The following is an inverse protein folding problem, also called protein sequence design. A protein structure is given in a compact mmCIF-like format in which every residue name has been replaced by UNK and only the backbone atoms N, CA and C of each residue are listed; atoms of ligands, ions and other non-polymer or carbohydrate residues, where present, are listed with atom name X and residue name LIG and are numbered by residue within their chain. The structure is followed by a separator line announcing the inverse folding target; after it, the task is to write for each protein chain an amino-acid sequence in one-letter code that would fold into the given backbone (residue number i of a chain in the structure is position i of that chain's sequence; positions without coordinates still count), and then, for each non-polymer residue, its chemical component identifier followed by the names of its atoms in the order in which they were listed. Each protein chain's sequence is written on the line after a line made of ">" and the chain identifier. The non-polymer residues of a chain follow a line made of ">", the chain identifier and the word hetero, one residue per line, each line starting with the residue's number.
data_IF_567190190168
#
_entry.id   IF_567190190168
#
_cell.length_a   1.000
_cell.length_b   1.000
_cell.length_c   1.000
_cell.angle_alpha   90.00
_cell.angle_beta   90.00
_cell.angle_gamma   90.00
#
_symmetry.space_group_name_H-M   'P 1'
#
loop_
_entity.id
_entity.type
_entity.pdbx_description
1 polymer ?
#
# COMPACT_ATOMS: atom_id res chain seq x y z
N UNK A 1 43.58 -59.75 3.70
CA UNK A 1 42.95 -58.57 4.63
C UNK A 1 43.59 -57.36 3.34
N UNK A 2 42.47 -56.15 2.41
CA UNK A 2 43.06 -55.52 1.61
C UNK A 2 42.79 -54.30 1.93
N UNK A 3 43.55 -53.23 2.37
CA UNK A 3 42.91 -51.98 2.52
C UNK A 3 42.76 -51.65 1.57
N UNK A 4 41.59 -50.96 1.10
CA UNK A 4 41.40 -50.02 0.21
C UNK A 4 41.56 -48.25 0.81
N UNK A 5 42.54 -47.87 0.03
CA UNK A 5 42.74 -46.02 0.38
C UNK A 5 41.73 -45.30 -0.27
N UNK A 6 40.66 -44.71 -0.13
CA UNK A 6 39.74 -43.39 -0.82
C UNK A 6 40.82 -42.62 -0.85
N UNK A 7 40.82 -41.97 -2.11
CA UNK A 7 41.79 -40.74 -2.46
C UNK A 7 40.33 -39.75 -2.53
N UNK A 8 40.20 -39.36 -1.93
CA UNK A 8 39.19 -37.51 -1.99
C UNK A 8 39.99 -36.53 -2.59
N UNK A 9 39.77 -36.40 -3.63
CA UNK A 9 40.00 -35.44 -4.80
C UNK A 9 39.39 -34.27 -4.65
N UNK A 10 39.89 -32.93 -3.62
CA UNK A 10 39.68 -31.70 -3.29
C UNK A 10 39.69 -30.90 -4.93
N UNK A 11 38.54 -30.74 -5.55
CA UNK A 11 38.44 -29.83 -6.48
C UNK A 11 38.74 -28.66 -5.69
N UNK A 12 39.80 -27.61 -6.00
CA UNK A 12 39.47 -26.19 -5.92
C UNK A 12 38.88 -25.21 -6.93
N UNK A 13 37.83 -25.44 -6.55
CA UNK A 13 36.67 -23.68 -7.68
C UNK A 13 37.84 -22.66 -7.65
N UNK A 14 38.55 -22.38 -8.35
CA UNK A 14 38.83 -20.83 -8.30
C UNK A 14 37.99 -20.00 -8.36
N UNK A 15 37.11 -19.83 -8.05
CA UNK A 15 35.86 -18.47 -8.36
C UNK A 15 36.66 -17.22 -8.78
N UNK A 16 36.94 -17.39 -10.55
CA UNK A 16 38.00 -16.47 -10.95
C UNK A 16 36.84 -15.25 -10.56
N UNK A 17 36.58 -13.94 -9.34
CA UNK A 17 36.08 -13.17 -9.70
C UNK A 17 36.25 -12.00 -11.20
N UNK A 18 35.75 -12.07 -11.79
CA UNK A 18 35.52 -11.33 -13.11
C UNK A 18 35.30 -10.12 -12.70
N UNK A 19 36.17 -9.19 -12.26
CA UNK A 19 35.91 -7.93 -12.58
C UNK A 19 35.51 -7.26 -13.65
N UNK A 20 33.78 -7.34 -13.90
CA UNK A 20 33.79 -6.75 -15.02
C UNK A 20 34.17 -5.02 -15.29
N UNK A 21 34.56 -5.40 -16.24
CA UNK A 21 35.61 -3.31 -16.32
C UNK A 21 34.09 -2.77 -16.36
N UNK A 22 34.19 -1.64 -15.96
CA UNK A 22 33.46 -0.91 -16.32
C UNK A 22 33.33 0.07 -17.73
N UNK A 23 31.45 -0.95 -17.74
CA UNK A 23 30.95 -0.63 -18.63
C UNK A 23 30.41 0.95 -18.52
N UNK A 24 31.16 1.25 -20.04
CA UNK A 24 30.88 2.41 -20.26
C UNK A 24 29.22 3.04 -20.07
N UNK A 25 28.78 3.73 -19.24
CA UNK A 25 27.35 4.03 -19.23
C UNK A 25 27.03 3.96 -20.60
N UNK A 26 25.80 3.48 -20.86
CA UNK A 26 25.00 4.04 -22.59
C UNK A 26 24.39 5.34 -22.54
N UNK A 27 24.18 5.49 -24.00
CA UNK A 27 23.95 6.84 -24.31
C UNK A 27 22.78 6.62 -24.34
N UNK A 28 22.14 7.53 -24.01
CA UNK A 28 20.30 8.31 -24.58
C UNK A 28 20.32 9.45 -25.44
N UNK A 29 19.52 9.24 -26.16
CA UNK A 29 18.81 10.56 -27.57
C UNK A 29 17.47 11.45 -26.46
N UNK A 30 17.76 12.51 -26.13
CA UNK A 30 16.85 13.29 -26.01
C UNK A 30 15.63 13.82 -27.10
N UNK A 31 14.64 13.71 -26.84
CA UNK A 31 13.63 13.88 -28.02
C UNK A 31 13.26 15.34 -27.66
N UNK A 32 13.41 16.21 -28.27
CA UNK A 32 13.21 17.62 -28.23
C UNK A 32 11.90 17.85 -27.89
N UNK A 33 10.87 17.20 -28.51
CA UNK A 33 9.50 17.83 -29.03
C UNK A 33 8.50 17.03 -27.75
N UNK A 34 9.01 15.98 -26.78
CA UNK A 34 8.15 15.34 -25.77
C UNK A 34 8.81 15.40 -24.63
N UNK A 35 10.17 15.83 -24.47
CA UNK A 35 11.13 15.88 -23.49
C UNK A 35 11.80 13.81 -22.78
N UNK A 36 11.25 12.94 -23.74
CA UNK A 36 11.79 11.94 -23.05
C UNK A 36 12.61 11.26 -23.67
N UNK A 37 13.98 10.71 -23.10
CA UNK A 37 15.33 10.06 -23.69
C UNK A 37 14.79 9.15 -23.63
N UNK A 38 15.42 8.21 -24.81
CA UNK A 38 15.59 7.28 -25.82
C UNK A 38 16.57 6.28 -25.30
N UNK A 39 17.15 5.45 -24.94
CA UNK A 39 18.48 4.74 -25.65
C UNK A 39 18.56 3.49 -26.24
N UNK A 40 19.64 3.01 -26.75
CA UNK A 40 20.07 2.20 -27.77
C UNK A 40 19.54 0.95 -27.79
N UNK A 41 18.71 0.55 -26.73
CA UNK A 41 17.82 -0.32 -26.34
C UNK A 41 16.16 -0.24 -26.63
N UNK A 42 16.11 1.17 -27.04
CA UNK A 42 14.98 1.78 -27.02
C UNK A 42 13.95 1.65 -26.10
N UNK A 43 14.86 1.52 -24.60
CA UNK A 43 14.52 2.15 -23.57
C UNK A 43 14.14 3.25 -23.38
N UNK A 44 12.78 3.73 -23.19
CA UNK A 44 12.24 5.50 -22.59
C UNK A 44 12.72 5.87 -20.91
N UNK A 45 13.01 6.87 -20.79
CA UNK A 45 13.71 7.70 -19.75
C UNK A 45 13.01 9.25 -19.09
N UNK A 46 12.17 9.55 -18.66
CA UNK A 46 11.91 10.72 -17.98
C UNK A 46 12.65 11.49 -17.18
N UNK A 47 12.48 12.93 -17.11
CA UNK A 47 13.02 13.59 -15.64
C UNK A 47 12.23 13.23 -14.49
N UNK A 48 13.09 13.88 -13.21
CA UNK A 48 12.82 13.48 -12.36
C UNK A 48 13.57 14.83 -11.78
N UNK A 49 13.19 15.88 -11.19
CA UNK A 49 13.77 16.83 -10.04
C UNK A 49 14.45 18.00 -11.60
N UNK A 50 14.47 17.29 -12.61
CA UNK A 50 15.49 17.91 -13.88
C UNK A 50 17.28 17.34 -13.51
N UNK A 51 17.50 16.70 -12.88
CA UNK A 51 18.81 16.46 -12.60
C UNK A 51 19.09 15.05 -12.80
N UNK A 52 17.41 14.08 -12.77
CA UNK A 52 18.11 12.30 -12.69
C UNK A 52 16.96 12.15 -13.92
N UNK A 53 17.51 10.57 -14.03
CA UNK A 53 15.97 9.87 -15.17
C UNK A 53 15.48 8.69 -14.41
N UNK A 54 14.37 8.73 -14.67
CA UNK A 54 13.73 7.02 -14.16
C UNK A 54 13.11 6.91 -15.46
N UNK A 55 13.24 5.14 -15.81
CA UNK A 55 13.12 4.08 -16.71
C UNK A 55 10.72 4.33 -16.70
N UNK A 56 10.47 4.55 -17.31
CA UNK A 56 9.22 5.08 -17.62
C UNK A 56 8.24 4.32 -18.72
N UNK A 57 6.87 4.50 -18.82
CA UNK A 57 6.25 3.51 -19.72
C UNK A 57 6.38 4.38 -21.46
N UNK A 58 6.06 3.43 -22.15
CA UNK A 58 6.07 3.74 -24.04
C UNK A 58 7.44 3.41 -24.53
N UNK A 59 8.43 2.51 -24.01
CA UNK A 59 9.62 2.10 -24.05
C UNK A 59 9.48 0.74 -25.12
N UNK A 60 10.81 0.47 -25.31
CA UNK A 60 10.34 -1.24 -26.04
C UNK A 60 10.68 -2.08 -25.11
N UNK A 61 9.94 -2.75 -24.58
CA UNK A 61 10.68 -3.92 -22.97
C UNK A 61 9.91 -4.91 -23.21
N UNK A 62 10.85 -5.63 -23.32
CA UNK A 62 10.75 -7.31 -23.95
C UNK A 62 12.10 -8.43 -23.09
N UNK A 63 11.27 -9.45 -23.13
CA UNK A 63 12.10 -10.25 -21.91
C UNK A 63 13.09 -9.90 -20.88
N UNK A 64 14.21 -9.85 -20.46
CA UNK A 64 15.13 -9.04 -19.67
C UNK A 64 15.39 -7.99 -19.64
N UNK A 65 14.74 -6.93 -18.64
CA UNK A 65 15.22 -5.10 -19.13
C UNK A 65 16.37 -5.01 -17.69
N UNK A 66 17.43 -4.56 -18.31
CA UNK A 66 18.47 -3.97 -17.40
C UNK A 66 18.25 -2.59 -17.38
N UNK A 67 18.16 -2.64 -15.88
CA UNK A 67 18.48 -0.62 -15.68
C UNK A 67 19.50 -0.16 -15.35
N UNK A 68 20.33 0.65 -16.43
CA UNK A 68 21.72 1.33 -16.09
C UNK A 68 21.49 2.25 -14.72
N UNK A 69 22.61 2.41 -14.23
CA UNK A 69 22.89 3.07 -12.73
C UNK A 69 22.80 4.81 -13.58
N UNK A 70 23.55 4.44 -15.01
CA UNK A 70 23.42 6.20 -15.29
C UNK A 70 23.77 5.87 -16.51
N UNK A 71 23.47 7.22 -17.41
CA UNK A 71 22.96 7.03 -18.67
C UNK A 71 23.93 8.39 -19.03
N UNK A 72 24.30 8.58 -20.53
CA UNK A 72 24.68 9.72 -20.88
C UNK A 72 24.18 10.28 -22.51
N UNK A 73 23.55 11.75 -21.74
CA UNK A 73 22.34 12.30 -22.29
C UNK A 73 22.88 13.40 -22.86
N UNK A 74 23.04 14.00 -24.35
CA UNK A 74 23.83 14.87 -24.72
C UNK A 74 25.72 15.61 -23.89
N UNK A 75 26.18 13.95 -23.88
CA UNK A 75 27.28 14.51 -23.43
C UNK A 75 27.70 14.67 -22.07
N UNK A 76 26.73 14.82 -20.95
CA UNK A 76 26.51 14.38 -19.47
C UNK A 76 25.82 13.12 -19.23
N UNK A 77 26.91 12.86 -18.13
CA UNK A 77 25.78 11.23 -17.42
C UNK A 77 24.96 11.79 -16.14
N UNK A 78 23.87 11.34 -16.39
CA UNK A 78 22.98 11.19 -15.38
C UNK A 78 22.19 10.39 -14.86
N UNK A 79 22.20 10.29 -13.46
CA UNK A 79 22.11 9.04 -12.65
C UNK A 79 20.75 8.78 -13.08
N UNK A 80 20.16 7.47 -13.34
CA UNK A 80 18.82 7.12 -13.29
C UNK A 80 18.47 6.04 -11.75
N UNK A 81 17.43 7.05 -11.19
CA UNK A 81 17.04 7.11 -9.85
C UNK A 81 16.23 5.85 -9.65
N UNK A 82 15.84 5.01 -10.89
CA UNK A 82 14.87 4.02 -10.94
C UNK A 82 13.78 3.70 -11.43
N UNK A 83 12.94 3.45 -11.43
CA UNK A 83 11.49 2.98 -11.97
C UNK A 83 10.22 3.80 -12.09
N UNK A 84 9.59 3.98 -12.76
CA UNK A 84 9.11 4.91 -12.68
C UNK A 84 7.36 4.38 -12.70
N UNK A 85 6.47 4.95 -11.92
CA UNK A 85 5.28 4.12 -11.69
C UNK A 85 4.75 4.00 -13.39
N UNK A 86 3.72 2.35 -13.06
CA UNK A 86 3.19 2.34 -14.08
C UNK A 86 4.35 1.64 -15.50
N UNK A 87 5.18 1.74 -15.17
CA UNK A 87 6.35 1.48 -16.08
C UNK A 87 6.50 0.52 -17.31
N UNK A 88 6.28 -0.53 -16.44
CA UNK A 88 5.89 -1.91 -17.54
C UNK A 88 4.07 -2.81 -17.20
N UNK A 89 3.44 -1.30 -16.69
CA UNK A 89 1.63 -1.98 -16.54
C UNK A 89 1.55 -2.61 -17.78
N UNK A 90 1.02 -3.74 -17.73
CA UNK A 90 -0.06 -4.75 -18.35
C UNK A 90 1.16 -5.22 -20.03
N UNK A 91 2.80 -5.19 -19.79
CA UNK A 91 3.31 -5.33 -20.37
C UNK A 91 3.50 -7.10 -20.03
N UNK A 92 2.94 -7.70 -20.87
CA UNK A 92 3.29 -9.15 -20.92
C UNK A 92 4.31 -9.88 -21.61
N UNK A 93 5.29 -9.00 -22.69
CA UNK A 93 6.75 -9.51 -23.17
C UNK A 93 7.80 -9.19 -21.63
N UNK A 94 7.93 -8.52 -20.91
CA UNK A 94 8.78 -8.22 -20.05
C UNK A 94 8.48 -9.57 -18.66
N UNK A 95 9.55 -10.11 -18.65
CA UNK A 95 9.65 -11.21 -17.98
C UNK A 95 10.73 -11.29 -16.75
N UNK A 96 11.50 -10.15 -16.79
CA UNK A 96 12.61 -10.29 -15.74
C UNK A 96 13.12 -8.37 -15.89
N UNK A 97 13.57 -8.13 -14.62
CA UNK A 97 14.08 -6.43 -14.77
C UNK A 97 15.25 -6.46 -13.31
N UNK A 98 16.13 -6.25 -14.19
CA UNK A 98 17.59 -6.18 -13.07
C UNK A 98 17.72 -4.28 -13.05
N UNK A 99 17.69 -4.02 -12.11
CA UNK A 99 18.07 -2.81 -11.21
C UNK A 99 19.21 -2.70 -10.14
N UNK A 100 19.49 -1.54 -9.77
CA UNK A 100 20.40 -1.86 -8.61
C UNK A 100 19.35 -1.26 -6.83
N UNK A 101 19.34 -2.43 -6.22
CA UNK A 101 18.27 -2.11 -5.33
C UNK A 101 18.87 -1.58 -4.47
N UNK A 102 19.85 -1.31 -4.65
CA UNK A 102 20.62 -0.01 -2.95
C UNK A 102 20.54 1.17 -3.18
N UNK A 103 20.22 1.78 -4.59
CA UNK A 103 20.62 2.99 -5.09
C UNK A 103 19.06 3.62 -5.76
N UNK A 104 18.35 2.54 -6.94
CA UNK A 104 17.16 2.37 -7.42
C UNK A 104 16.18 2.31 -7.04
N UNK A 105 14.86 2.97 -6.93
CA UNK A 105 13.58 2.87 -6.35
C UNK A 105 12.55 2.45 -7.58
N UNK A 106 11.57 1.22 -7.11
CA UNK A 106 10.22 1.31 -7.84
C UNK A 106 9.57 1.64 -7.74
N UNK A 107 8.58 2.49 -8.88
CA UNK A 107 7.23 2.99 -8.38
C UNK A 107 6.34 2.02 -8.32
N UNK A 108 5.07 2.87 -8.13
CA UNK A 108 3.77 2.37 -6.95
C UNK A 108 3.29 1.34 -8.91
N UNK A 109 2.19 0.36 -8.81
CA UNK A 109 2.32 -0.29 -10.14
C UNK A 109 2.63 -0.44 -11.44
N UNK A 110 4.61 -0.50 -11.14
CA UNK A 110 5.78 -0.79 -12.07
C UNK A 110 5.20 -2.08 -12.99
N UNK A 111 4.88 -2.79 -12.27
CA UNK A 111 4.96 -4.19 -12.79
C UNK A 111 3.92 -4.65 -12.48
N UNK A 112 2.27 -3.94 -12.77
CA UNK A 112 1.22 -4.53 -12.67
C UNK A 112 0.94 -5.18 -13.34
N UNK A 113 0.23 -6.18 -13.35
CA UNK A 113 0.15 -7.66 -14.46
C UNK A 113 0.65 -7.47 -15.60
N UNK A 114 2.06 -7.48 -15.32
CA UNK A 114 3.19 -7.55 -16.34
C UNK A 114 3.35 -9.35 -16.34
N UNK A 115 4.68 -9.35 -17.61
CA UNK A 115 5.05 -10.63 -17.30
C UNK A 115 5.78 -11.02 -16.21
N UNK A 116 6.34 -10.30 -14.82
CA UNK A 116 7.55 -10.25 -14.58
C UNK A 116 6.22 -11.38 -13.59
N UNK A 117 7.39 -12.36 -12.67
CA UNK A 117 6.51 -13.25 -11.66
C UNK A 117 6.52 -12.54 -10.41
N UNK A 118 5.65 -12.42 -9.56
CA UNK A 118 5.69 -12.05 -8.44
C UNK A 118 5.17 -13.15 -7.40
N UNK A 119 5.67 -13.29 -6.64
CA UNK A 119 5.50 -14.63 -5.56
C UNK A 119 5.13 -13.74 -4.34
N UNK A 120 3.58 -13.62 -4.09
CA UNK A 120 3.09 -13.24 -2.80
C UNK A 120 3.69 -13.72 -1.39
N UNK A 121 4.23 -15.29 -1.18
CA UNK A 121 4.88 -15.53 -0.36
C UNK A 121 6.56 -15.53 -0.30
N UNK A 122 7.13 -15.08 -0.83
CA UNK A 122 8.56 -14.66 -0.72
C UNK A 122 8.94 -13.41 0.33
N UNK A 123 8.20 -13.39 1.47
CA UNK A 123 9.03 -12.14 2.95
C UNK A 123 8.69 -10.68 2.46
N UNK A 124 7.49 -10.59 1.65
CA UNK A 124 7.09 -9.05 2.05
C UNK A 124 6.61 -8.62 3.27
N UNK A 125 7.26 -7.77 4.00
CA UNK A 125 6.01 -7.06 5.33
C UNK A 125 4.82 -6.72 4.60
N UNK A 126 3.50 -6.88 5.68
CA UNK A 126 2.61 -6.43 4.97
C UNK A 126 2.20 -4.91 5.44
N UNK A 127 1.82 -4.17 4.73
CA UNK A 127 1.82 -2.64 4.89
C UNK A 127 1.29 -1.89 5.81
N UNK A 128 1.70 -0.91 6.48
CA UNK A 128 1.84 -0.43 7.89
C UNK A 128 1.60 0.66 7.77
N UNK A 129 0.65 1.11 8.81
CA UNK A 129 -0.11 2.38 9.00
C UNK A 129 0.99 2.98 9.56
N UNK A 130 1.01 4.32 9.23
CA UNK A 130 1.98 5.43 9.33
C UNK A 130 1.41 6.68 10.24
N UNK A 131 1.66 7.09 10.69
CA UNK A 131 1.11 8.10 11.76
C UNK A 131 1.77 9.41 11.87
N UNK A 132 1.13 10.87 11.76
CA UNK A 132 1.98 11.85 11.46
C UNK A 132 2.77 12.26 13.15
N UNK A 133 4.07 12.99 13.04
CA UNK A 133 4.52 12.84 14.15
C UNK A 133 4.63 14.59 14.15
N UNK A 134 4.67 14.84 13.06
CA UNK A 134 4.53 16.25 12.42
C UNK A 134 4.49 16.62 10.94
N UNK A 135 4.65 17.93 10.67
CA UNK A 135 4.03 18.41 9.22
C UNK A 135 4.56 17.37 7.87
N UNK A 136 5.72 16.57 7.89
CA UNK A 136 6.32 15.69 7.60
C UNK A 136 7.19 14.57 7.75
N UNK A 137 7.19 14.38 9.51
CA UNK A 137 7.46 13.07 10.02
C UNK A 137 6.27 12.36 9.88
N UNK A 138 6.66 10.69 9.80
CA UNK A 138 5.65 9.68 9.76
C UNK A 138 6.20 8.94 11.02
N UNK A 139 5.78 7.91 11.62
CA UNK A 139 6.03 7.61 12.66
C UNK A 139 5.39 5.75 12.32
N UNK A 140 5.89 4.51 12.75
CA UNK A 140 5.20 3.42 12.55
C UNK A 140 5.15 3.08 13.91
N UNK A 141 4.44 2.25 14.58
CA UNK A 141 4.64 2.23 16.04
C UNK A 141 5.71 0.80 16.63
N UNK A 142 6.37 0.86 17.97
CA UNK A 142 7.60 -0.15 18.43
C UNK A 142 6.28 -1.67 18.08
N UNK A 143 5.40 -1.72 18.47
CA UNK A 143 5.19 -3.04 18.47
C UNK A 143 4.45 -3.79 17.02
N UNK A 144 4.64 -2.93 15.92
CA UNK A 144 4.50 -2.83 14.40
C UNK A 144 6.20 -3.43 13.80
N UNK A 145 7.37 -3.30 14.18
CA UNK A 145 8.43 -2.69 13.62
C UNK A 145 9.28 -3.80 13.81
N UNK A 146 8.82 -5.32 14.61
CA UNK A 146 9.97 -6.01 14.63
C UNK A 146 10.52 -6.78 13.44
N UNK A 147 9.27 -6.56 12.33
CA UNK A 147 10.03 -7.44 10.74
C UNK A 147 10.41 -6.32 10.00
N UNK A 148 10.68 -4.83 10.53
CA UNK A 148 10.80 -4.13 8.98
C UNK A 148 12.39 -3.93 9.40
N UNK A 149 13.13 -3.93 7.67
CA UNK A 149 13.99 -3.67 7.61
C UNK A 149 14.22 -1.98 7.31
N UNK A 150 14.61 -1.00 7.80
CA UNK A 150 15.13 0.34 7.69
C UNK A 150 15.47 0.82 6.43
N UNK A 151 16.49 0.00 5.54
CA UNK A 151 16.51 0.23 4.28
C UNK A 151 15.76 -0.19 3.15
N UNK A 152 15.23 -0.17 3.55
CA UNK A 152 14.13 -1.19 2.31
C UNK A 152 13.02 -0.18 1.76
N UNK A 153 13.19 0.26 0.46
CA UNK A 153 12.48 1.38 -0.01
C UNK A 153 11.03 1.36 0.13
N UNK A 154 10.18 2.48 0.57
CA UNK A 154 9.09 1.66 1.02
C UNK A 154 8.07 3.52 0.41
N UNK A 155 6.82 3.43 0.30
CA UNK A 155 5.97 4.30 -0.17
C UNK A 155 4.99 4.65 0.60
N UNK A 156 4.81 6.28 1.19
CA UNK A 156 3.47 6.24 2.11
C UNK A 156 2.36 6.56 1.27
N UNK A 157 1.35 5.83 1.31
CA UNK A 157 -0.06 6.12 0.46
C UNK A 157 -0.92 6.90 1.40
N UNK A 158 -1.50 7.83 0.77
CA UNK A 158 -2.54 8.46 1.36
C UNK A 158 -3.66 8.70 -0.10
N UNK A 159 -4.98 7.72 0.39
CA UNK A 159 -6.15 7.94 -0.81
C UNK A 159 -5.07 7.21 -1.83
N UNK A 160 -5.63 7.90 -3.14
CA UNK A 160 -4.25 7.36 -4.41
C UNK A 160 -3.19 7.88 -4.23
N UNK A 161 -2.80 9.12 -3.68
CA UNK A 161 -1.66 10.18 -3.58
C UNK A 161 -0.87 9.06 -3.26
N UNK A 162 0.56 8.85 -3.45
CA UNK A 162 1.99 8.70 -3.15
C UNK A 162 3.27 9.48 -2.81
N UNK A 163 3.92 9.10 -1.79
CA UNK A 163 5.44 9.93 -1.72
C UNK A 163 6.48 8.77 -1.06
N UNK A 164 7.72 8.85 -1.73
CA UNK A 164 8.64 7.92 -1.02
C UNK A 164 8.86 8.48 0.35
N UNK A 165 9.27 7.51 1.35
CA UNK A 165 9.60 7.80 3.03
C UNK A 165 10.96 7.39 2.87
N UNK A 166 11.66 8.13 3.29
CA UNK A 166 12.70 8.18 3.70
C UNK A 166 13.31 7.82 5.11
N UNK A 167 14.09 6.68 5.93
CA UNK A 167 14.15 6.40 7.05
C UNK A 167 15.27 8.20 7.09
N UNK A 168 14.33 8.85 9.03
CA UNK A 168 15.02 9.45 9.65
C UNK A 168 15.70 9.05 10.77
N UNK A 169 15.12 7.84 11.56
CA UNK A 169 15.28 7.67 13.24
C UNK A 169 14.47 6.87 13.69
N UNK A 170 15.38 5.67 14.39
CA UNK A 170 14.59 4.77 15.36
C UNK A 170 14.95 5.69 16.95
N UNK A 171 13.43 5.61 17.25
CA UNK A 171 13.33 5.95 18.42
C UNK A 171 12.63 5.04 19.94
N UNK A 172 13.38 3.84 19.87
CA UNK A 172 13.05 2.82 20.61
C UNK A 172 13.67 2.95 21.84
N UNK A 173 13.06 3.75 22.45
CA UNK A 173 13.47 3.92 24.39
C UNK A 173 13.38 2.84 25.67
N UNK A 174 13.93 2.69 26.15
CA UNK A 174 14.44 1.30 26.83
C UNK A 174 13.00 0.60 27.32
N UNK A 175 12.52 -0.44 28.19
CA UNK A 175 11.97 -1.59 28.17
C UNK A 175 10.47 -1.12 29.19
N UNK A 176 10.24 0.31 29.71
CA UNK A 176 9.86 0.82 30.47
C UNK A 176 8.16 1.46 30.01
N UNK A 177 8.10 1.58 28.67
CA UNK A 177 6.88 1.90 28.59
C UNK A 177 5.95 0.76 27.22
N UNK A 178 5.72 -0.05 28.30
CA UNK A 178 4.96 -1.30 27.77
C UNK A 178 3.26 -0.78 26.74
N UNK A 179 2.81 0.18 27.00
CA UNK A 179 1.74 0.59 26.42
C UNK A 179 1.69 1.39 25.10
N UNK A 180 0.72 0.96 24.72
CA UNK A 180 1.13 1.75 23.47
C UNK A 180 0.51 2.96 23.65
N UNK A 181 0.87 4.49 23.48
CA UNK A 181 0.50 5.82 23.34
C UNK A 181 -0.59 5.93 22.06
N UNK A 182 -1.57 6.53 22.12
CA UNK A 182 -2.27 6.80 21.23
C UNK A 182 -1.64 8.01 20.09
N UNK A 183 -1.90 7.44 18.83
CA UNK A 183 -1.17 8.85 17.90
C UNK A 183 -1.85 10.02 17.80
N UNK A 184 -2.84 10.47 18.56
CA UNK A 184 -3.67 11.60 19.32
C UNK A 184 -3.00 12.65 20.37
N UNK A 185 -2.09 11.28 21.14
CA UNK A 185 -1.41 12.02 21.96
C UNK A 185 0.57 12.76 22.00
N UNK A 186 0.33 12.59 20.55
CA UNK A 186 1.47 13.57 20.13
C UNK A 186 2.35 14.84 21.31
N UNK A 187 2.51 14.68 22.51
CA UNK A 187 3.32 15.47 22.79
C UNK A 187 4.75 15.21 22.41
N UNK A 188 5.60 16.25 22.29
CA UNK A 188 6.79 16.02 21.40
C UNK A 188 7.95 14.78 22.12
N UNK A 189 7.23 14.48 23.34
CA UNK A 189 8.67 13.64 24.24
C UNK A 189 8.18 12.27 24.04
N UNK A 190 7.48 11.78 23.78
CA UNK A 190 7.33 10.25 24.28
C UNK A 190 7.17 8.86 22.71
N UNK A 191 6.84 9.53 21.70
CA UNK A 191 6.62 8.47 20.50
C UNK A 191 7.77 7.24 20.40
N UNK A 192 7.06 5.94 20.48
CA UNK A 192 8.56 4.70 20.25
C UNK A 192 7.97 4.47 18.76
N UNK A 193 9.32 4.38 17.96
CA UNK A 193 8.71 3.87 16.52
C UNK A 193 9.78 4.33 15.54
N UNK A 194 9.91 3.63 14.62
CA UNK A 194 10.67 4.33 13.55
C UNK A 194 9.81 5.37 13.20
N UNK A 195 10.64 6.46 12.57
CA UNK A 195 10.64 7.80 12.18
C UNK A 195 10.75 7.64 10.49
N UNK A 196 10.49 8.78 9.39
CA UNK A 196 10.29 8.67 8.38
C UNK A 196 9.85 9.78 8.12
N UNK A 197 10.21 10.34 6.93
CA UNK A 197 10.25 11.92 6.21
C UNK A 197 9.50 11.43 4.92
N UNK A 198 8.96 12.09 4.72
CA UNK A 198 8.25 12.34 2.77
C UNK A 198 9.30 13.45 2.17
N UNK A 199 9.94 13.01 1.18
CA UNK A 199 11.00 13.71 0.64
C UNK A 199 10.76 13.94 -0.75
N UNK A 200 9.18 14.76 -0.78
CA UNK A 200 8.74 15.66 -1.81
C UNK A 200 8.84 17.03 -1.46
N UNK A 201 8.55 17.87 -3.08
CA UNK A 201 8.53 19.32 -2.69
C UNK A 201 7.22 19.40 -1.75
N UNK A 202 6.90 20.64 -1.38
CA UNK A 202 5.82 21.29 -0.09
C UNK A 202 5.21 21.40 -1.06
N UNK A 203 5.02 21.73 -2.65
CA UNK A 203 3.77 21.84 -3.50
C UNK A 203 2.85 20.41 -3.56
N UNK A 204 4.16 19.61 -3.77
CA UNK A 204 3.72 18.08 -3.90
C UNK A 204 2.73 17.24 -2.42
N UNK A 205 3.17 17.69 -1.25
CA UNK A 205 2.68 17.98 -0.56
C UNK A 205 1.28 18.36 0.02
N UNK A 206 1.29 19.57 -0.71
CA UNK A 206 -0.32 20.58 -0.11
C UNK A 206 -0.94 19.94 -1.34
N UNK A 207 -1.01 19.34 -2.79
CA UNK A 207 -1.28 18.80 -3.67
C UNK A 207 -2.14 17.24 -3.15
N UNK A 208 -1.20 16.76 -2.02
CA UNK A 208 -1.35 15.21 -1.99
C UNK A 208 -2.92 15.15 -0.58
N UNK A 209 -2.24 16.66 0.05
CA UNK A 209 -3.23 16.53 1.21
C UNK A 209 -4.05 17.88 1.14
N UNK A 210 -4.43 17.99 0.74
CA UNK A 210 -5.27 18.85 -0.29
C UNK A 210 -6.85 19.15 0.17
N UNK A 211 -7.18 19.95 1.75
CA UNK A 211 -8.24 20.07 2.32
C UNK A 211 -8.45 19.04 3.59
N UNK A 212 -6.97 18.53 4.10
CA UNK A 212 -6.63 17.84 5.03
C UNK A 212 -5.27 18.40 5.77
N UNK A 213 -5.42 18.31 7.27
CA UNK A 213 -4.67 18.71 8.03
C UNK A 213 -3.34 17.42 7.64
N UNK A 214 -2.00 17.64 7.64
CA UNK A 214 -1.35 16.68 7.17
C UNK A 214 -0.87 15.96 8.71
N UNK A 215 -0.97 16.73 9.59
CA UNK A 215 -0.71 15.85 11.29
C UNK A 215 -1.84 15.11 10.76
N UNK A 216 -3.18 15.31 10.79
CA UNK A 216 -4.39 14.27 10.99
C UNK A 216 -4.38 12.84 9.98
N UNK A 217 -3.79 13.30 9.08
CA UNK A 217 -3.25 11.98 8.08
C UNK A 217 -2.80 10.40 8.59
N UNK A 218 -3.69 10.12 8.82
CA UNK A 218 -3.03 8.27 8.76
C UNK A 218 -3.05 7.89 7.29
N UNK A 219 -1.67 7.63 7.02
CA UNK A 219 -1.53 6.74 5.94
C UNK A 219 -0.82 5.18 5.86
N UNK A 220 -0.75 4.75 4.52
CA UNK A 220 -0.19 3.49 4.39
C UNK A 220 1.47 3.23 3.95
N UNK A 221 2.22 3.03 5.04
CA UNK A 221 3.38 2.39 4.29
C UNK A 221 3.86 1.16 3.73
N UNK A 222 3.97 0.98 2.33
CA UNK A 222 4.24 -0.15 1.67
C UNK A 222 5.49 0.11 1.13
N UNK A 223 6.40 -1.56 1.25
CA UNK A 223 7.52 -1.88 0.57
C UNK A 223 7.27 -1.08 -1.03
N UNK A 224 8.32 -0.81 -1.57
CA UNK A 224 8.17 -0.46 -3.00
C UNK A 224 7.99 -1.71 -4.12
N UNK A 225 8.80 -2.97 -3.39
CA UNK A 225 8.09 -4.21 -4.36
C UNK A 225 6.53 -4.39 -4.50
N UNK A 226 6.39 -4.28 -2.73
CA UNK A 226 4.45 -4.58 -2.60
C UNK A 226 4.14 -3.79 -3.71
N UNK A 227 3.94 -2.53 -3.46
CA UNK A 227 3.39 -1.17 -4.50
C UNK A 227 3.87 -1.34 -5.75
N UNK A 228 4.67 -1.68 -6.54
CA UNK A 228 4.81 -2.23 -7.87
C UNK A 228 4.30 -3.00 -8.80
N UNK A 229 3.82 -4.16 -7.57
CA UNK A 229 2.56 -5.03 -8.58
C UNK A 229 0.86 -5.13 -7.99
N UNK A 230 1.33 -4.21 -7.79
CA UNK A 230 -0.97 -3.86 -6.89
C UNK A 230 -0.94 -2.01 -7.62
N UNK A 231 -2.43 -2.18 -7.91
CA UNK A 231 -2.36 -0.81 -8.62
C UNK A 231 -3.37 0.29 -7.82
N UNK A 232 -3.20 1.18 -7.34
CA UNK A 232 -4.09 2.31 -6.94
C UNK A 232 -4.94 3.59 -7.50
N UNK A 233 -5.51 3.14 -7.59
CA UNK A 233 -6.59 3.67 -8.25
C UNK A 233 -7.13 5.38 -7.74
N UNK A 234 -7.87 6.22 -8.00
CA UNK A 234 -8.28 7.19 -7.85
C UNK A 234 -9.76 7.10 -7.27
N UNK A 235 -9.74 7.34 -5.95
CA UNK A 235 -11.00 7.01 -5.25
C UNK A 235 -11.62 8.70 -4.64
N UNK A 236 -13.13 8.74 -4.04
CA UNK A 236 -13.63 9.30 -3.47
C UNK A 236 -14.04 8.62 -2.49
N UNK A 237 -14.13 9.71 -1.35
CA UNK A 237 -14.67 8.70 0.38
C UNK A 237 -15.51 9.50 0.88
N UNK A 238 -16.41 8.73 1.79
CA UNK A 238 -17.24 9.90 2.29
C UNK A 238 -16.65 10.59 3.38
N UNK A 239 -16.73 11.82 3.73
CA UNK A 239 -16.48 12.45 4.97
C UNK A 239 -17.31 12.80 5.94
N UNK A 240 -16.34 13.00 6.90
CA UNK A 240 -17.38 13.04 8.29
C UNK A 240 -17.89 14.52 8.45
N UNK A 241 -19.46 14.59 8.79
CA UNK A 241 -20.13 15.68 8.62
C UNK A 241 -20.71 16.12 6.94
N UNK A 242 -20.00 15.09 5.89
CA UNK A 242 -21.02 15.24 4.87
C UNK A 242 -22.42 14.21 5.14
N UNK A 243 -23.48 14.89 4.22
CA UNK A 243 -24.78 14.08 4.45
C UNK A 243 -24.64 12.58 3.50
N UNK A 244 -25.19 11.81 4.68
CA UNK A 244 -25.09 10.11 4.44
C UNK A 244 -25.84 9.72 3.23
N UNK A 245 -25.00 9.15 2.03
CA UNK A 245 -25.70 8.61 1.07
C UNK A 245 -25.91 6.86 1.34
N UNK A 246 -27.30 6.58 1.04
CA UNK A 246 -27.72 4.99 1.34
C UNK A 246 -26.84 4.88 -0.39
N UNK A 247 -26.53 3.49 0.11
CA UNK A 247 -26.49 2.67 -1.50
C UNK A 247 -27.71 2.51 -2.58
N UNK A 248 -27.62 2.70 -3.81
CA UNK A 248 -28.50 1.98 -4.48
C UNK A 248 -29.38 0.95 -3.91
N UNK A 249 -31.23 1.22 -4.38
CA UNK A 249 -32.23 0.26 -3.83
C UNK A 249 -31.81 -0.90 -4.33
N UNK A 250 -31.22 -1.08 -5.79
CA UNK A 250 -30.90 -2.40 -6.73
C UNK A 250 -29.88 -3.34 -5.86
N UNK A 251 -28.91 -2.35 -5.31
CA UNK A 251 -27.96 -3.54 -4.21
C UNK A 251 -28.58 -3.67 -3.00
N UNK A 252 -29.49 -2.56 -2.02
CA UNK A 252 -29.86 -3.04 -1.16
C UNK A 252 -30.75 -4.28 -1.07
N UNK A 253 -31.83 -4.40 -2.44
CA UNK A 253 -32.08 -5.96 -2.45
C UNK A 253 -31.31 -7.42 -2.65
N UNK A 254 -30.15 -6.93 -3.93
CA UNK A 254 -29.40 -7.99 -3.64
C UNK A 254 -28.73 -8.38 -2.05
N UNK A 255 -28.53 -7.20 -1.51
CA UNK A 255 -28.11 -7.94 0.09
C UNK A 255 -29.13 -8.55 0.82
N UNK A 256 -30.19 -8.00 0.99
CA UNK A 256 -31.57 -8.55 1.37
C UNK A 256 -31.69 -10.18 0.93
N UNK A 257 -31.48 -10.39 -0.53
CA UNK A 257 -31.89 -11.75 -0.76
C UNK A 257 -31.12 -12.23 -0.35
N UNK A 258 -29.45 -12.01 -0.39
CA UNK A 258 -28.18 -13.19 -0.21
C UNK A 258 -28.37 -13.24 1.21
N UNK A 259 -28.71 -12.38 2.15
CA UNK A 259 -28.48 -12.64 3.86
C UNK A 259 -30.00 -12.68 4.29
N UNK A 260 -31.14 -12.92 3.64
CA UNK A 260 -32.50 -13.20 3.69
C UNK A 260 -32.76 -12.91 5.04
N UNK A 261 -32.12 -10.99 5.27
CA UNK A 261 -32.76 -10.40 6.44
C UNK A 261 -32.79 -8.73 5.89
N UNK A 262 -33.89 -8.43 6.77
CA UNK A 262 -34.26 -6.96 6.23
C UNK A 262 -33.25 -6.24 6.75
N UNK A 263 -32.92 -5.09 5.50
CA UNK A 263 -32.52 -4.00 5.52
C UNK A 263 -32.43 -2.65 6.58
N UNK A 264 -31.86 -2.49 7.64
CA UNK A 264 -32.21 -1.32 8.59
C UNK A 264 -31.50 0.38 7.88
N UNK A 265 -30.10 -0.45 7.18
CA UNK A 265 -30.06 0.88 6.54
C UNK A 265 -28.63 0.45 5.66
N UNK A 266 -28.39 1.38 4.66
CA UNK A 266 -27.07 1.21 3.86
C UNK A 266 -26.06 2.98 3.29
N UNK A 267 -24.90 2.31 4.35
CA UNK A 267 -24.24 3.46 3.98
C UNK A 267 -23.03 3.71 2.72
N UNK A 268 -22.69 4.38 2.42
CA UNK A 268 -21.67 4.61 1.13
C UNK A 268 -20.09 4.57 1.79
N UNK A 269 -19.61 4.39 1.70
CA UNK A 269 -17.84 4.77 2.15
C UNK A 269 -17.02 5.12 1.13
N UNK A 270 -16.90 4.63 0.15
CA UNK A 270 -16.14 5.47 -1.50
C UNK A 270 -16.45 4.60 -2.65
N UNK A 271 -16.15 5.57 -3.49
CA UNK A 271 -16.54 5.47 -4.85
C UNK A 271 -15.17 5.14 -5.64
N UNK A 272 -15.12 4.65 -6.69
CA UNK A 272 -14.12 4.68 -7.71
C UNK A 272 -14.49 4.75 -9.24
N UNK A 273 -14.58 6.03 -9.64
CA UNK A 273 -15.46 6.23 -10.91
C UNK A 273 -14.78 5.65 -12.05
N UNK A 274 -13.85 5.22 -12.15
CA UNK A 274 -12.98 4.42 -13.75
C UNK A 274 -14.16 3.25 -13.35
N UNK A 275 -14.09 2.72 -12.12
CA UNK A 275 -14.18 1.44 -12.49
C UNK A 275 -15.62 0.91 -11.75
N UNK A 276 -16.80 1.87 -12.18
CA UNK A 276 -18.14 1.97 -11.72
C UNK A 276 -18.10 1.08 -10.24
N UNK A 277 -17.02 1.83 -9.51
CA UNK A 277 -16.55 0.59 -7.98
C UNK A 277 -16.84 1.32 -6.69
N UNK A 278 -17.77 0.62 -5.97
CA UNK A 278 -18.15 1.03 -4.71
C UNK A 278 -17.97 0.39 -3.80
N UNK A 279 -17.50 1.29 -2.41
CA UNK A 279 -17.35 0.31 -0.63
C UNK A 279 -18.69 1.20 -0.24
N UNK A 280 -19.31 -0.44 0.16
CA UNK A 280 -20.62 0.09 1.25
C UNK A 280 -20.67 -0.88 2.71
N UNK A 281 -21.31 -0.05 3.46
CA UNK A 281 -21.95 -0.95 4.37
C UNK A 281 -23.37 -1.61 4.60
N UNK A 282 -23.80 -2.12 4.63
CA UNK A 282 -25.23 -2.67 4.76
C UNK A 282 -25.49 -3.08 6.17
N UNK A 283 -26.71 -2.80 7.23
CA UNK A 283 -26.72 -3.10 8.55
C UNK A 283 -28.21 -3.67 8.25
N UNK A 284 -28.21 -4.73 9.30
CA UNK A 284 -29.51 -5.29 8.65
C UNK A 284 -30.31 -5.67 10.36
N UNK A 285 -31.50 -5.63 10.52
CA UNK A 285 -32.42 -6.31 11.12
C UNK A 285 -32.05 -7.32 12.30
N UNK A 286 -31.43 -7.12 13.50
CA UNK A 286 -31.20 -8.05 13.97
C UNK A 286 -31.76 -9.40 14.04
N UNK A 287 -31.95 -10.71 13.85
CA UNK A 287 -32.29 -12.08 14.30
C UNK A 287 -31.42 -12.93 15.21
N UNK A 288 -32.78 -13.59 16.12
CA UNK A 288 -31.78 -14.50 17.17
C UNK A 288 -31.10 -13.81 18.17
N UNK A 289 -30.76 -12.93 18.39
CA UNK A 289 -30.15 -11.80 18.81
C UNK A 289 -29.15 -11.76 18.82
N UNK A 290 -28.75 -11.82 17.25
CA UNK A 290 -27.72 -11.26 16.68
C UNK A 290 -27.65 -10.46 15.94
N UNK A 291 -26.99 -9.06 15.61
CA UNK A 291 -26.94 -8.38 15.00
C UNK A 291 -25.83 -8.56 13.86
N UNK A 292 -25.78 -7.79 12.63
CA UNK A 292 -25.63 -8.02 11.58
C UNK A 292 -24.97 -7.17 10.77
N UNK A 293 -23.79 -6.60 10.38
CA UNK A 293 -23.10 -5.85 9.44
C UNK A 293 -22.44 -6.73 8.41
N UNK A 294 -22.39 -5.86 7.42
CA UNK A 294 -21.65 -6.19 5.86
C UNK A 294 -21.23 -5.00 5.23
N UNK A 295 -19.95 -5.11 5.17
CA UNK A 295 -19.05 -4.41 4.06
C UNK A 295 -19.23 -5.07 3.10
N UNK A 296 -19.61 -4.57 1.56
CA UNK A 296 -19.31 -4.73 0.32
C UNK A 296 -18.44 -4.11 -0.58
N UNK A 297 -17.86 -4.66 -1.70
CA UNK A 297 -17.37 -4.34 -2.87
C UNK A 297 -18.24 -4.35 -4.02
N UNK A 298 -18.84 -3.59 -4.61
CA UNK A 298 -19.57 -3.71 -5.61
C UNK A 298 -19.32 -3.36 -7.27
N UNK A 299 -19.10 -3.48 -7.72
CA UNK A 299 -18.96 -2.96 -9.54
C UNK A 299 -19.72 -3.39 -10.38
N UNK A 300 -19.87 -2.33 -11.46
CA UNK A 300 -21.15 -2.21 -12.13
C UNK A 300 -22.61 -3.11 -11.79
N UNK A 301 -22.61 -1.80 -10.64
CA UNK A 301 -23.97 -2.38 -10.35
C UNK A 301 -24.37 -3.66 -9.62
N UNK A 302 -23.41 -4.48 -9.41
CA UNK A 302 -23.45 -6.03 -8.70
C UNK A 302 -22.41 -6.24 -7.36
N UNK A 303 -22.73 -6.84 -6.47
CA UNK A 303 -22.37 -7.06 -5.36
C UNK A 303 -21.05 -8.44 -5.91
N UNK A 304 -19.39 -7.74 -5.54
CA UNK A 304 -18.55 -8.75 -6.26
C UNK A 304 -18.10 -9.30 -4.72
N UNK A 305 -17.75 -8.78 -4.02
CA UNK A 305 -17.56 -9.66 -2.54
C UNK A 305 -17.52 -8.53 -1.35
N UNK A 306 -18.34 -9.83 -0.19
CA UNK A 306 -18.88 -9.62 0.80
C UNK A 306 -17.57 -9.69 2.42
N UNK A 307 -17.36 -8.74 3.03
CA UNK A 307 -17.26 -8.97 4.24
C UNK A 307 -18.45 -9.03 5.52
N UNK A 308 -18.53 -10.57 6.23
CA UNK A 308 -19.88 -10.26 7.26
C UNK A 308 -18.80 -10.22 8.68
N UNK A 309 -19.66 -8.97 9.46
CA UNK A 309 -19.35 -9.24 10.70
C UNK A 309 -20.29 -9.20 11.67
N UNK A 310 -20.49 -10.18 12.48
CA UNK A 310 -21.96 -10.67 13.53
C UNK A 310 -21.47 -10.23 14.76
N UNK A 311 -22.34 -9.72 15.81
CA UNK A 311 -21.93 -9.89 17.35
C UNK A 311 -23.53 -9.98 17.78
N UNK A 312 -23.56 -10.49 18.89
CA UNK A 312 -24.40 -10.52 20.08
C UNK A 312 -25.12 -9.69 20.91
N UNK A 313 -26.23 -9.68 20.99
CA UNK A 313 -27.11 -8.62 21.39
C UNK A 313 -27.42 -9.14 22.50
N UNK A 314 -26.56 -7.49 23.63
CA UNK A 314 -26.74 -7.86 24.58
C UNK A 314 -28.21 -7.23 25.31
N UNK A 315 -29.00 -7.66 26.55
CA UNK A 315 -30.57 -7.12 26.38
C UNK A 315 -30.50 -6.04 27.05
N UNK A 316 -29.33 -5.79 27.86
CA UNK A 316 -29.36 -3.93 28.51
C UNK A 316 -28.77 -3.25 27.84
N UNK A 317 -27.13 -3.53 27.41
CA UNK A 317 -26.48 -2.36 26.21
C UNK A 317 -27.27 -2.72 25.15
N UNK A 318 -27.82 -3.90 24.13
CA UNK A 318 -27.48 -3.69 22.96
C UNK A 318 -26.58 -4.39 22.48
N UNK A 319 -26.25 -4.44 20.75
CA UNK A 319 -25.36 -4.67 19.83
C UNK A 319 -24.30 -3.86 20.58
N UNK A 320 -22.94 -4.74 20.78
CA UNK A 320 -21.60 -4.69 21.43
C UNK A 320 -20.46 -4.79 20.15
N UNK A 321 -20.09 -3.48 19.52
CA UNK A 321 -19.12 -4.10 17.99
C UNK A 321 -18.06 -3.94 18.54
N UNK A 322 -17.78 -2.61 19.48
CA UNK A 322 -16.57 -2.02 20.12
C UNK A 322 -16.97 -2.03 21.68
N UNK A 323 -15.77 -1.61 22.24
CA UNK A 323 -15.92 -1.22 23.76
C UNK A 323 -16.83 0.28 23.63
N UNK A 324 -18.08 0.41 24.51
CA UNK A 324 -18.24 2.36 24.46
C UNK A 324 -19.10 2.75 23.10
N UNK A 325 -19.88 1.61 22.45
CA UNK A 325 -20.01 1.89 20.86
C UNK A 325 -21.24 2.53 20.59
N UNK A 326 -22.31 2.47 22.24
CA UNK A 326 -23.84 2.93 22.44
C UNK A 326 -24.61 1.59 21.55
N UNK A 327 -24.52 0.67 21.22
CA UNK A 327 -25.01 -0.41 20.41
C UNK A 327 -24.60 -0.24 18.92
N UNK A 328 -23.84 0.93 18.26
CA UNK A 328 -24.19 1.38 16.81
C UNK A 328 -23.05 0.85 15.99
N UNK A 329 -23.08 0.26 15.20
CA UNK A 329 -21.64 0.02 14.34
C UNK A 329 -20.90 1.31 13.85
N UNK A 330 -20.21 2.25 14.22
CA UNK A 330 -19.16 3.22 13.36
C UNK A 330 -18.63 2.99 12.21
N UNK A 331 -18.86 4.56 11.43
CA UNK A 331 -18.58 4.46 9.81
C UNK A 331 -17.12 4.06 9.36
N UNK A 332 -16.26 2.87 9.34
CA UNK A 332 -15.23 3.19 9.04
C UNK A 332 -14.80 3.93 7.91
N UNK A 333 -13.24 4.38 8.04
CA UNK A 333 -13.03 5.60 6.76
C UNK A 333 -12.12 4.66 6.03
N UNK A 334 -12.98 4.92 4.72
CA UNK A 334 -11.80 3.91 3.54
C UNK A 334 -10.28 4.66 3.47
N UNK A 335 -9.19 4.29 3.79
CA UNK A 335 -7.97 4.76 3.60
C UNK A 335 -7.00 4.61 2.37
N UNK A 336 -7.32 3.59 1.48
CA UNK A 336 -6.72 3.22 0.46
C UNK A 336 -7.30 1.93 -0.12
N UNK A 337 -7.44 2.00 -2.03
CA UNK A 337 -8.06 0.73 -2.09
C UNK A 337 -6.50 0.85 -3.48
N UNK A 338 -6.77 -0.77 -3.26
CA UNK A 338 -5.80 -1.24 -4.12
C UNK A 338 -6.55 -2.37 -5.08
N UNK A 339 -5.48 -2.79 -6.07
CA UNK A 339 -5.89 -4.40 -7.17
C UNK A 339 -4.52 -4.97 -7.47
N UNK A 340 -4.87 -6.18 -7.09
CA UNK A 340 -4.03 -7.24 -7.35
C UNK A 340 -3.55 -7.71 -8.41
N UNK A 341 -2.64 -8.16 -9.23
CA UNK A 341 -2.70 -8.66 -10.52
C UNK A 341 -3.62 -9.59 -11.01
N UNK A 342 -4.35 -10.06 -10.49
CA UNK A 342 -5.47 -10.72 -10.84
C UNK A 342 -7.20 -9.70 -10.63
N UNK A 343 -6.93 -8.50 -10.07
CA UNK A 343 -7.74 -7.42 -10.48
C UNK A 343 -9.15 -7.96 -8.62
N UNK A 344 -8.13 -8.21 -8.32
CA UNK A 344 -8.59 -8.36 -6.74
C UNK A 344 -8.91 -7.41 -6.17
N UNK A 345 -9.97 -6.49 -5.26
CA UNK A 345 -9.56 -5.78 -4.30
C UNK A 345 -8.99 -5.76 -3.43
N UNK A 346 -8.07 -4.74 -2.56
CA UNK A 346 -8.14 -4.86 -1.66
C UNK A 346 -7.82 -3.49 -0.66
N UNK A 347 -8.85 -3.66 0.75
CA UNK A 347 -9.42 -2.28 0.86
C UNK A 347 -8.58 -2.16 2.32
N UNK A 348 -8.04 -0.83 3.11
CA UNK A 348 -7.71 -0.70 3.84
C UNK A 348 -8.28 0.45 4.60
N UNK A 349 -9.24 0.06 6.19
CA UNK A 349 -9.85 1.04 6.58
C UNK A 349 -8.87 1.37 7.83
N UNK A 350 -9.90 2.64 8.45
CA UNK A 350 -9.73 3.12 10.05
C UNK A 350 -10.74 3.42 10.90
N UNK A 351 -11.56 2.63 11.82
CA UNK A 351 -12.58 2.31 12.18
C UNK A 351 -12.50 3.12 13.18
N UNK A 352 -12.94 3.81 14.15
CA UNK A 352 -12.30 4.46 14.92
C UNK A 352 -13.66 4.47 15.97
N UNK A 353 -13.30 4.11 17.18
CA UNK A 353 -14.47 3.70 18.16
C UNK A 353 -13.91 4.87 19.09
N UNK A 354 -14.77 4.97 20.54
CA UNK A 354 -15.02 6.42 21.47
C UNK A 354 -13.46 6.19 22.09
N UNK A 355 -12.85 4.78 22.96
CA UNK A 355 -11.46 4.73 23.53
C UNK A 355 -10.18 3.70 22.53
N UNK A 356 -10.61 3.36 21.09
CA UNK A 356 -10.14 3.10 20.29
C UNK A 356 -9.61 3.40 18.37
N UNK A 357 -8.98 2.64 17.58
CA UNK A 357 -8.94 2.69 16.51
C UNK A 357 -8.51 1.49 16.20
N UNK A 358 -9.30 1.07 15.42
CA UNK A 358 -9.21 -0.67 14.54
C UNK A 358 -8.81 0.12 13.15
N UNK A 359 -7.77 -0.61 12.94
CA UNK A 359 -7.03 -0.37 11.41
C UNK A 359 -7.52 -1.71 10.99
N UNK A 360 -7.52 -1.83 9.13
CA UNK A 360 -7.56 -3.28 9.28
C UNK A 360 -7.87 -3.64 7.53
N UNK A 361 -7.45 -4.79 6.91
CA UNK A 361 -7.64 -4.77 5.63
C UNK A 361 -7.95 -5.72 5.72
N UNK A 362 -8.73 -5.58 4.12
CA UNK A 362 -9.31 -6.74 3.77
C UNK A 362 -9.09 -7.00 1.75
N UNK A 363 -9.36 -8.36 1.64
CA UNK A 363 -8.97 -8.51 0.58
C UNK A 363 -9.60 -9.40 -0.20
N UNK A 364 -10.05 -9.17 -1.30
CA UNK A 364 -11.21 -10.20 -2.52
C UNK A 364 -10.48 -11.22 -2.30
N UNK A 365 -10.95 -12.98 -2.21
CA UNK A 365 -11.04 -14.01 -2.42
C UNK A 365 -12.11 -14.54 -2.50
N UNK A 366 -12.54 -14.47 -4.30
CA UNK A 366 -13.70 -14.56 -4.45
C UNK A 366 -14.73 -14.21 -4.67
N UNK A 367 -15.99 -14.25 -3.81
CA UNK A 367 -17.06 -13.63 -3.53
C UNK A 367 -16.69 -12.83 -2.14
N UNK A 368 -15.74 -13.17 -1.71
CA UNK A 368 -15.47 -12.94 -0.10
C UNK A 368 -14.46 -11.75 -0.01
N UNK A 369 -14.74 -10.67 1.01
CA UNK A 369 -13.73 -9.94 1.85
C UNK A 369 -13.28 -10.50 2.70
N UNK A 370 -11.78 -11.11 2.71
CA UNK A 370 -11.25 -11.85 4.20
C UNK A 370 -10.42 -10.64 4.38
N UNK A 371 -10.43 -10.53 5.85
CA UNK A 371 -9.47 -9.75 6.66
C UNK A 371 -8.08 -10.37 6.46
N UNK A 372 -6.49 -9.39 6.61
CA UNK A 372 -5.19 -10.10 6.35
C UNK A 372 -4.43 -9.25 7.29
N UNK A 373 -5.16 -8.03 7.58
CA UNK A 373 -4.43 -6.86 8.57
C UNK A 373 -5.84 -6.66 9.45
N UNK A 374 -5.34 -6.67 10.80
CA UNK A 374 -6.22 -6.13 12.15
C UNK A 374 -5.54 -5.53 13.59
N UNK A 375 -5.35 -4.46 13.66
CA UNK A 375 -4.68 -3.36 14.57
C UNK A 375 -5.40 -2.84 15.61
N UNK A 376 -6.04 -2.99 16.36
CA UNK A 376 -6.28 -2.17 17.45
C UNK A 376 -5.40 -1.16 18.27
N UNK A 377 -6.29 0.02 18.57
CA UNK A 377 -5.09 0.76 19.23
C UNK A 377 -6.23 1.11 20.61
N UNK A 378 -5.71 1.29 21.72
CA UNK A 378 -6.61 1.93 22.67
C UNK A 378 -6.28 3.48 23.10
N UNK A 379 -7.04 4.36 22.61
CA UNK A 379 -6.79 5.50 22.69
C UNK A 379 -7.04 6.18 24.77
N UNK A 380 -5.98 5.74 25.37
CA UNK A 380 -6.95 6.77 26.86
C UNK A 380 -6.56 7.92 26.68
N UNK A 381 -7.65 8.42 27.05
CA UNK A 381 -7.90 9.79 27.11
C UNK A 381 -7.95 10.01 28.91
N UNK A 382 -7.40 10.56 29.41
CA UNK A 382 -7.04 10.86 30.64
C UNK A 382 -7.86 12.30 31.33
#
# INVERSE_FOLDING_TARGET
>A
MIKNLFFAGLALFAAASLYAQPQSAPSGTLDPDNGFVTDENGYRYQYVDGLKLELCAGGRYAGTVNVPRTLVVGGKELEVAGIAADAFRDNKEVTDVNYDRDTQYVGPAAFYRSGIHYYWDSGYSLPKYVYPSNNSVYYVLQSEIYDWDRNTPRWMFFKHNYAPLTFVEDLLKDEDLKWGYSPWIADDKGMQGIYFEMQVPDKVKKDMFRGYDPQEVIGLAMEARFAAFHRFPPFSRWKWGEQEQSMSASLEKQMETRYGRTLVQSRYIGHLREEDGRVGIFEFEPVDGEAMIVIAWTQGGRIKATYVKTTEIDPEYGSVWNVDDDGTYGIPALLCVAFDRHDNVILWFNHPAPESMNLFGLRQQGDQLQPFSEEQWYVFVD
#
